data_IF_593707417758
#
_entry.id   IF_593707417758
#
_cell.length_a   1.000
_cell.length_b   1.000
_cell.length_c   1.000
_cell.angle_alpha   90.00
_cell.angle_beta   90.00
_cell.angle_gamma   90.00
#
_symmetry.space_group_name_H-M   'P 1'
#
loop_
_entity.id
_entity.type
_entity.pdbx_description
1 polymer ?
#
# COMPACT_ATOMS: atom_id res chain seq x y z
N UNK A 1 22.13 14.70 64.38
CA UNK A 1 22.68 13.96 63.50
C UNK A 1 22.01 12.80 62.77
N UNK A 2 21.04 13.58 61.73
CA UNK A 2 20.42 12.86 60.84
C UNK A 2 20.65 11.29 60.54
N UNK A 3 19.79 10.41 61.52
CA UNK A 3 19.99 8.90 60.51
C UNK A 3 18.96 8.80 59.48
N UNK A 4 19.73 8.44 58.49
CA UNK A 4 18.81 8.18 57.09
C UNK A 4 17.86 6.91 57.35
N UNK A 5 17.05 6.40 56.88
CA UNK A 5 16.17 5.31 57.02
C UNK A 5 16.67 4.93 55.97
N UNK A 6 17.18 3.82 56.26
CA UNK A 6 16.91 2.89 55.02
C UNK A 6 15.89 2.25 54.70
N UNK A 7 15.73 2.55 53.76
CA UNK A 7 14.50 2.25 53.15
C UNK A 7 14.88 0.66 52.72
N UNK A 8 13.60 -0.04 53.22
CA UNK A 8 14.00 -1.50 52.77
C UNK A 8 13.52 -1.69 52.12
N UNK A 9 14.20 -2.61 51.05
CA UNK A 9 14.05 -3.14 49.32
C UNK A 9 13.07 -3.72 49.90
N UNK A 10 12.03 -3.69 48.97
CA UNK A 10 11.02 -5.05 48.90
C UNK A 10 11.69 -5.92 48.26
N UNK A 11 11.30 -6.63 48.92
CA UNK A 11 11.55 -8.70 49.00
C UNK A 11 10.42 -8.76 47.35
N UNK A 12 10.87 -9.19 46.56
CA UNK A 12 10.46 -10.07 45.32
C UNK A 12 9.71 -10.60 45.76
N UNK A 13 8.89 -11.34 46.55
CA UNK A 13 7.88 -12.37 46.60
C UNK A 13 6.73 -12.48 45.76
N UNK A 14 7.01 -12.62 44.87
CA UNK A 14 6.21 -13.21 44.18
C UNK A 14 5.87 -13.88 42.83
N UNK A 15 5.80 -14.91 43.75
CA UNK A 15 5.88 -16.16 42.34
C UNK A 15 4.16 -16.38 42.04
N UNK A 16 4.53 -15.09 41.36
CA UNK A 16 2.78 -15.22 40.76
C UNK A 16 3.05 -15.80 39.72
N UNK A 17 2.69 -17.14 39.78
CA UNK A 17 2.81 -17.97 38.61
C UNK A 17 1.46 -17.82 37.98
N UNK A 18 1.28 -16.52 37.19
CA UNK A 18 0.53 -15.73 37.03
C UNK A 18 0.88 -16.55 34.93
N UNK A 19 0.44 -17.47 34.89
CA UNK A 19 0.82 -18.23 33.57
C UNK A 19 -0.49 -17.25 32.53
N UNK A 20 0.39 -16.44 32.03
CA UNK A 20 -0.55 -15.43 31.34
C UNK A 20 -1.38 -16.61 29.88
N UNK A 21 -2.36 -16.03 30.54
CA UNK A 21 -3.65 -17.30 29.50
C UNK A 21 -3.39 -16.87 28.14
N UNK A 22 -3.03 -17.87 27.35
CA UNK A 22 -3.12 -17.16 26.09
C UNK A 22 -3.99 -16.16 25.75
N UNK A 23 -3.93 -14.95 25.40
CA UNK A 23 -4.71 -14.31 25.21
C UNK A 23 -5.18 -15.02 23.71
N UNK A 24 -6.50 -15.04 23.67
CA UNK A 24 -6.89 -15.61 23.04
C UNK A 24 -7.38 -14.39 22.22
N UNK A 25 -6.22 -13.83 21.74
CA UNK A 25 -5.95 -12.80 20.91
C UNK A 25 -6.64 -12.93 20.16
N UNK A 26 -8.01 -13.23 19.75
CA UNK A 26 -8.48 -13.16 18.39
C UNK A 26 -7.59 -12.49 17.92
N UNK A 27 -6.97 -12.42 17.38
CA UNK A 27 -6.31 -11.69 16.32
C UNK A 27 -6.66 -12.14 15.08
N UNK A 28 -7.97 -12.31 15.25
CA UNK A 28 -8.24 -12.51 13.89
C UNK A 28 -8.82 -11.49 12.97
N UNK A 29 -8.65 -10.65 13.22
CA UNK A 29 -8.95 -9.24 12.67
C UNK A 29 -8.19 -8.79 11.14
N UNK A 30 -7.08 -9.55 11.41
CA UNK A 30 -6.31 -8.97 11.43
C UNK A 30 -6.34 -9.65 9.93
N UNK A 31 -6.72 -9.92 9.42
CA UNK A 31 -5.97 -9.61 8.26
C UNK A 31 -6.42 -9.71 6.89
N UNK A 32 -6.69 -9.50 6.95
CA UNK A 32 -7.36 -9.79 6.15
C UNK A 32 -6.84 -9.67 4.93
N UNK A 33 -5.77 -9.31 5.30
CA UNK A 33 -5.23 -9.08 4.00
C UNK A 33 -5.20 -9.79 3.08
N UNK A 34 -5.42 -9.80 2.52
CA UNK A 34 -5.00 -9.31 0.92
C UNK A 34 -4.05 -10.08 0.52
N UNK A 35 -3.69 -11.38 0.69
CA UNK A 35 -3.06 -12.19 0.25
C UNK A 35 -3.37 -11.61 -1.05
N UNK A 36 -1.68 -11.65 -1.68
CA UNK A 36 -2.13 -11.12 -3.09
C UNK A 36 -2.23 -12.59 -3.79
N UNK A 37 -3.63 -12.51 -4.68
CA UNK A 37 -3.68 -13.64 -5.23
C UNK A 37 -2.28 -13.73 -5.85
N UNK A 38 -1.58 -14.64 -5.53
CA UNK A 38 -0.69 -14.82 -7.01
C UNK A 38 -1.76 -15.86 -7.91
N UNK A 39 -1.46 -15.15 -8.73
CA UNK A 39 -2.32 -16.11 -9.79
C UNK A 39 -1.29 -16.44 -10.66
N UNK A 40 -0.68 -17.04 -10.32
CA UNK A 40 0.35 -17.84 -10.87
C UNK A 40 0.34 -17.82 -12.15
N UNK A 41 0.43 -18.32 -13.12
CA UNK A 41 0.24 -19.01 -13.53
C UNK A 41 1.51 -18.52 -14.96
N UNK A 42 2.04 -18.07 -15.15
CA UNK A 42 3.05 -17.34 -16.28
C UNK A 42 3.69 -16.00 -15.93
N UNK A 43 4.69 -16.47 -14.59
CA UNK A 43 5.25 -15.68 -14.53
C UNK A 43 4.90 -14.28 -14.22
N UNK A 44 3.91 -13.76 -14.76
CA UNK A 44 3.43 -12.80 -14.17
C UNK A 44 2.86 -12.52 -12.71
N UNK A 45 3.87 -11.85 -11.92
CA UNK A 45 2.63 -11.85 -10.35
C UNK A 45 1.89 -10.13 -10.79
N UNK A 46 0.66 -10.81 -9.84
CA UNK A 46 -0.34 -9.68 -9.83
C UNK A 46 -0.46 -9.40 -8.49
N UNK A 47 -0.50 -7.76 -8.13
CA UNK A 47 -0.62 -7.78 -6.72
C UNK A 47 -1.52 -6.52 -7.33
N UNK A 48 -2.50 -6.60 -6.13
CA UNK A 48 -4.15 -6.06 -6.29
C UNK A 48 -3.65 -4.70 -5.19
N UNK A 49 -3.88 -3.56 -5.05
CA UNK A 49 -3.34 -2.82 -4.18
C UNK A 49 -4.63 -1.54 -4.27
N UNK A 50 -4.78 -0.79 -3.32
CA UNK A 50 -5.75 0.39 -3.23
C UNK A 50 -5.10 1.66 -3.97
N UNK A 51 -6.20 1.97 -4.64
CA UNK A 51 -5.93 3.62 -4.97
C UNK A 51 -6.84 4.75 -4.84
N UNK A 52 -6.32 6.18 -4.72
CA UNK A 52 -7.04 7.03 -4.41
C UNK A 52 -6.70 7.96 -5.36
N UNK A 53 -8.09 8.43 -6.01
CA UNK A 53 -7.83 9.56 -7.07
C UNK A 53 -8.74 10.62 -6.05
N UNK A 54 -7.85 11.63 -6.49
CA UNK A 54 -8.01 13.43 -5.43
C UNK A 54 -8.61 14.20 -6.97
N UNK A 55 -9.91 15.08 -6.41
CA UNK A 55 -10.73 15.88 -7.21
C UNK A 55 -10.55 16.44 -6.64
N UNK A 56 -10.12 18.23 -7.27
CA UNK A 56 -10.27 19.50 -7.10
C UNK A 56 -11.69 19.85 -7.68
N UNK A 57 -12.56 20.68 -6.94
CA UNK A 57 -13.89 21.14 -7.64
C UNK A 57 -13.21 22.15 -8.53
N UNK A 58 -13.84 22.47 -9.79
CA UNK A 58 -13.22 22.82 -10.57
C UNK A 58 -14.52 24.40 -10.56
N UNK A 59 -15.03 25.15 -9.44
CA UNK A 59 -15.65 26.23 -9.08
C UNK A 59 -14.81 26.81 -8.38
N UNK A 60 -14.71 27.64 -8.34
CA UNK A 60 -13.96 28.63 -7.18
C UNK A 60 -14.27 28.72 -6.36
N UNK A 61 -15.76 29.00 -6.65
CA UNK A 61 -16.83 29.12 -5.50
C UNK A 61 -17.30 27.56 -4.66
N UNK A 62 -16.87 26.98 -4.96
CA UNK A 62 -16.57 25.64 -4.17
C UNK A 62 -15.38 24.71 -3.41
N UNK A 63 -14.50 25.75 -3.83
CA UNK A 63 -13.26 25.46 -3.65
C UNK A 63 -13.16 25.11 -1.94
N UNK A 64 -13.81 26.06 -1.30
CA UNK A 64 -14.35 26.08 0.31
C UNK A 64 -14.45 23.98 0.56
N UNK A 65 -15.19 23.13 -0.51
CA UNK A 65 -15.37 21.94 -0.47
C UNK A 65 -14.40 21.19 -0.79
N UNK A 66 -13.44 21.55 -0.22
CA UNK A 66 -12.03 20.44 -0.84
C UNK A 66 -11.94 19.91 -1.72
N UNK A 67 -10.84 18.96 -1.42
CA UNK A 67 -10.64 17.89 -2.73
C UNK A 67 -11.56 16.39 -2.31
N UNK A 68 -12.10 15.63 -2.95
CA UNK A 68 -12.99 14.94 -2.74
C UNK A 68 -11.93 13.35 -3.23
N UNK A 69 -12.29 12.86 -2.84
CA UNK A 69 -11.76 11.85 -2.86
C UNK A 69 -12.01 9.97 -2.81
N UNK A 70 -11.62 9.98 -4.44
CA UNK A 70 -12.71 8.57 -4.93
C UNK A 70 -11.71 6.97 -5.10
N UNK A 71 -12.40 6.65 -4.13
CA UNK A 71 -11.28 4.66 -4.59
C UNK A 71 -11.31 4.48 -6.22
N UNK A 72 -10.09 3.95 -5.77
CA UNK A 72 -10.13 2.84 -7.23
C UNK A 72 -9.42 1.97 -7.07
N UNK A 73 -9.34 1.22 -7.63
CA UNK A 73 -8.54 -0.28 -7.79
C UNK A 73 -7.49 -0.08 -8.77
N UNK A 74 -6.42 -0.72 -8.36
CA UNK A 74 -4.91 -0.68 -9.19
C UNK A 74 -4.76 -2.30 -8.94
N UNK A 75 -4.30 -2.42 -10.56
CA UNK A 75 -3.55 -3.56 -10.46
C UNK A 75 -2.08 -4.17 -11.10
N UNK A 76 -1.16 -3.92 -10.46
CA UNK A 76 0.28 -4.19 -10.64
C UNK A 76 0.44 -5.64 -11.60
N UNK A 77 1.29 -5.84 -12.48
CA UNK A 77 1.75 -6.80 -13.20
C UNK A 77 3.13 -6.57 -13.41
N UNK A 78 3.80 -7.73 -13.67
CA UNK A 78 5.69 -7.64 -13.89
C UNK A 78 5.02 -8.35 -14.96
N UNK A 79 5.50 -7.70 -16.54
CA UNK A 79 5.94 -8.40 -17.60
C UNK A 79 6.93 -8.31 -18.48
N UNK A 80 7.71 -10.30 -18.62
CA UNK A 80 9.01 -10.47 -18.72
C UNK A 80 8.76 -9.93 -20.53
N UNK A 81 8.40 -9.99 -20.82
CA UNK A 81 8.47 -9.76 -22.63
C UNK A 81 7.21 -9.12 -23.52
N UNK A 82 7.70 -7.69 -22.75
CA UNK A 82 6.68 -6.72 -23.10
C UNK A 82 7.61 -6.03 -24.15
N UNK A 83 7.10 -5.04 -25.04
CA UNK A 83 7.18 -4.72 -26.46
C UNK A 83 8.48 -4.30 -26.32
N UNK A 84 9.41 -3.49 -25.20
CA UNK A 84 9.99 -3.05 -25.06
C UNK A 84 11.60 -3.44 -23.98
N UNK A 85 11.05 -4.93 -23.81
CA UNK A 85 11.34 -5.87 -22.55
C UNK A 85 11.20 -5.92 -21.26
N UNK A 86 11.28 -6.49 -20.56
CA UNK A 86 10.37 -6.50 -19.07
C UNK A 86 10.39 -4.98 -18.74
N UNK A 87 9.00 -5.21 -18.12
CA UNK A 87 8.22 -3.85 -18.00
C UNK A 87 7.20 -4.25 -16.78
N UNK A 88 6.35 -2.72 -15.77
CA UNK A 88 5.78 -3.23 -14.99
C UNK A 88 4.85 -2.02 -15.64
N UNK A 89 3.64 -3.34 -15.39
CA UNK A 89 1.97 -2.24 -15.62
C UNK A 89 1.40 -2.36 -14.66
N UNK A 90 0.54 -1.26 -14.40
CA UNK A 90 -0.74 -0.57 -13.52
C UNK A 90 -1.54 -1.18 -14.04
N UNK A 91 -2.89 -1.43 -14.12
CA UNK A 91 -4.15 -0.98 -14.96
C UNK A 91 -4.84 -0.63 -13.46
N UNK A 92 -5.31 1.26 -13.54
CA UNK A 92 -6.56 1.45 -12.50
C UNK A 92 -7.43 1.57 -13.03
N UNK A 93 -8.77 1.42 -12.43
CA UNK A 93 -10.57 1.65 -12.64
C UNK A 93 -10.71 2.69 -11.67
N UNK A 94 -11.26 3.64 -11.74
CA UNK A 94 -12.53 4.62 -11.28
C UNK A 94 -13.62 4.09 -11.49
N UNK A 95 -14.21 3.58 -10.95
CA UNK A 95 -15.87 2.51 -11.40
C UNK A 95 -16.76 4.20 -11.59
N UNK A 96 -16.60 4.95 -10.17
CA UNK A 96 -17.55 6.10 -9.88
C UNK A 96 -16.95 7.22 -11.25
N UNK A 97 -16.06 7.47 -12.05
CA UNK A 97 -16.00 8.18 -12.97
C UNK A 97 -15.97 7.31 -14.42
N UNK A 98 -16.23 5.87 -14.31
CA UNK A 98 -15.52 5.51 -15.71
C UNK A 98 -14.78 5.30 -16.50
N UNK A 99 -13.53 5.62 -15.63
CA UNK A 99 -12.36 6.23 -15.99
C UNK A 99 -11.29 5.25 -15.69
N UNK A 100 -10.20 4.55 -17.01
CA UNK A 100 -9.43 3.57 -16.76
C UNK A 100 -8.18 4.01 -16.87
N UNK A 101 -7.15 3.79 -16.29
CA UNK A 101 -5.67 4.59 -16.70
C UNK A 101 -5.06 3.51 -16.43
N UNK A 102 -4.23 3.40 -17.80
CA UNK A 102 -2.81 2.26 -17.80
C UNK A 102 -1.86 2.95 -17.75
N UNK A 103 -1.15 2.38 -16.39
CA UNK A 103 0.69 3.14 -16.46
C UNK A 103 1.58 1.98 -16.52
N UNK A 104 2.78 2.08 -17.30
CA UNK A 104 3.74 1.67 -17.73
C UNK A 104 4.97 2.17 -17.42
N UNK A 105 5.92 1.13 -17.10
CA UNK A 105 7.07 1.62 -16.96
C UNK A 105 8.11 0.69 -17.45
N UNK A 106 8.90 0.95 -18.38
CA UNK A 106 9.54 0.26 -19.16
C UNK A 106 10.94 0.88 -19.44
N UNK A 107 12.06 0.04 -20.21
CA UNK A 107 13.39 0.56 -20.75
C UNK A 107 13.38 1.20 -21.83
N UNK A 108 13.73 2.30 -21.25
CA UNK A 108 14.20 3.43 -23.13
C UNK A 108 14.65 2.89 -23.81
N UNK A 109 14.43 2.45 -25.02
CA UNK A 109 15.19 2.22 -26.49
C UNK A 109 15.57 3.65 -27.13
N UNK A 110 15.03 4.41 -26.71
CA UNK A 110 15.36 5.64 -27.56
C UNK A 110 16.83 6.35 -27.21
N UNK A 111 17.53 6.39 -28.05
CA UNK A 111 18.78 7.27 -28.01
C UNK A 111 18.72 8.60 -27.79
N UNK A 112 17.60 9.43 -28.51
CA UNK A 112 17.40 10.56 -28.31
C UNK A 112 16.88 11.05 -26.90
N UNK A 113 16.40 10.23 -26.03
CA UNK A 113 15.86 10.90 -24.48
C UNK A 113 17.00 10.35 -24.09
N UNK A 114 17.72 11.18 -23.00
CA UNK A 114 18.41 11.12 -22.09
C UNK A 114 17.99 10.52 -20.27
N UNK A 115 17.44 9.16 -21.04
CA UNK A 115 16.70 8.25 -19.72
C UNK A 115 16.81 7.23 -19.87
N UNK A 116 17.36 6.72 -18.85
CA UNK A 116 16.80 4.67 -18.78
C UNK A 116 15.81 4.50 -18.81
N UNK A 117 14.79 4.56 -18.35
CA UNK A 117 13.30 4.27 -18.55
C UNK A 117 12.35 5.13 -18.61
N UNK A 118 11.24 5.06 -19.35
CA UNK A 118 10.06 5.53 -19.83
C UNK A 118 9.13 5.45 -18.57
N UNK A 119 8.16 6.70 -18.64
CA UNK A 119 6.41 6.32 -17.95
C UNK A 119 5.93 6.35 -18.75
N UNK A 120 4.71 5.47 -18.80
CA UNK A 120 3.55 6.19 -20.19
C UNK A 120 2.66 5.55 -19.01
N UNK A 121 1.74 6.84 -19.66
CA UNK A 121 0.14 6.45 -18.60
C UNK A 121 -0.69 6.84 -20.05
N UNK A 122 -1.90 6.09 -19.79
CA UNK A 122 -2.93 6.47 -20.61
C UNK A 122 -4.13 6.50 -19.93
N UNK A 123 -5.31 7.47 -20.27
CA UNK A 123 -6.52 7.64 -19.69
C UNK A 123 -7.31 7.70 -20.63
N UNK A 124 -8.32 7.00 -20.73
CA UNK A 124 -10.04 6.34 -21.12
C UNK A 124 -10.72 6.77 -20.36
#
# INVERSE_FOLDING_TARGET
>A
MAGVPQAAAPTPGATGDGSPAPADGDAAGATADAQPAAAGASGDALVAQKAVLYEEPLDATNAASGVTAINAAVTWRYVENGANGPEIEADLQVPERGMKIKFSIHKNSDTTLPASHLIEVVVD
#
